data_IF_416740843687
#
_entry.id   IF_416740843687
#
_cell.length_a   1.000
_cell.length_b   1.000
_cell.length_c   1.000
_cell.angle_alpha   90.00
_cell.angle_beta   90.00
_cell.angle_gamma   90.00
#
_symmetry.space_group_name_H-M   'P 1'
#
loop_
_entity.id
_entity.type
_entity.pdbx_description
1 polymer ?
#
# COMPACT_ATOMS: atom_id res chain seq x y z
N UNK A 1 -0.91 10.42 -12.80
CA UNK A 1 -0.39 10.63 -11.43
C UNK A 1 0.36 8.90 -11.15
N UNK A 2 1.60 8.88 -11.31
CA UNK A 2 2.05 7.65 -10.54
C UNK A 2 1.97 7.30 -9.06
N UNK A 3 1.09 6.47 -8.28
CA UNK A 3 0.54 5.78 -7.09
C UNK A 3 1.14 4.60 -7.48
N UNK A 4 2.42 4.67 -7.83
CA UNK A 4 3.27 3.06 -7.71
C UNK A 4 3.77 2.91 -6.15
N UNK A 5 4.12 1.71 -5.65
CA UNK A 5 4.33 1.34 -4.28
C UNK A 5 5.91 1.85 -4.51
N UNK A 6 6.21 2.93 -5.16
CA UNK A 6 8.05 3.42 -5.75
C UNK A 6 8.31 4.01 -4.81
N UNK A 7 7.76 4.02 -3.49
CA UNK A 7 8.66 5.42 -2.11
C UNK A 7 9.90 4.53 -1.80
N UNK A 8 9.68 3.11 -1.48
CA UNK A 8 10.77 2.20 -1.20
C UNK A 8 11.80 1.79 -1.73
N UNK A 9 11.72 1.36 -2.78
CA UNK A 9 12.54 1.37 -4.12
C UNK A 9 13.67 1.84 -4.31
N UNK A 10 13.08 3.04 -5.26
CA UNK A 10 13.74 4.34 -5.82
C UNK A 10 14.64 4.98 -4.81
N UNK A 11 14.12 5.32 -3.72
CA UNK A 11 15.13 5.76 -2.47
C UNK A 11 16.20 5.22 -2.47
N UNK A 12 16.46 3.92 -2.26
CA UNK A 12 17.37 3.32 -1.56
C UNK A 12 18.83 2.68 -2.85
N UNK A 13 17.90 2.61 -3.85
CA UNK A 13 18.79 2.36 -5.15
C UNK A 13 19.12 3.66 -5.80
N UNK A 14 18.20 4.16 -6.56
CA UNK A 14 18.88 5.18 -6.96
C UNK A 14 19.44 6.48 -6.40
N UNK A 15 18.88 7.14 -5.15
CA UNK A 15 20.30 7.51 -4.19
C UNK A 15 21.40 7.00 -3.82
N UNK A 16 21.43 5.61 -4.13
CA UNK A 16 23.00 5.07 -3.52
C UNK A 16 23.54 5.15 -5.53
N UNK A 17 23.09 5.22 -5.81
CA UNK A 17 23.71 5.16 -7.32
C UNK A 17 24.22 7.03 -7.32
N UNK A 18 23.76 8.06 -7.15
CA UNK A 18 24.35 8.99 -6.95
C UNK A 18 23.08 10.08 -7.05
N UNK A 19 21.89 9.68 -6.92
CA UNK A 19 20.46 10.67 -7.24
C UNK A 19 20.47 11.23 -6.38
N UNK A 20 19.73 12.32 -6.32
CA UNK A 20 19.25 12.98 -5.29
C UNK A 20 18.06 14.17 -5.80
N UNK A 21 17.24 14.65 -4.61
CA UNK A 21 15.99 15.06 -4.42
C UNK A 21 15.79 16.63 -4.28
N UNK A 22 15.14 17.46 -5.33
CA UNK A 22 15.20 18.52 -5.09
C UNK A 22 13.35 18.95 -5.15
N UNK A 23 12.87 20.20 -4.67
CA UNK A 23 12.05 20.73 -3.76
C UNK A 23 11.68 21.75 -5.36
N UNK A 24 10.63 22.38 -5.08
CA UNK A 24 10.12 23.70 -6.31
C UNK A 24 11.18 24.77 -6.35
N UNK A 25 12.00 25.31 -5.48
CA UNK A 25 13.10 25.76 -5.25
C UNK A 25 14.11 25.58 -6.30
N UNK A 26 14.51 24.55 -6.29
CA UNK A 26 15.52 23.46 -6.80
C UNK A 26 16.87 23.25 -5.82
N UNK A 27 16.22 23.58 -4.38
CA UNK A 27 17.20 23.02 -3.56
C UNK A 27 17.15 21.83 -3.25
N UNK A 28 18.51 21.26 -2.74
CA UNK A 28 18.87 19.87 -2.08
C UNK A 28 18.43 19.29 -0.98
N UNK A 29 17.26 19.79 -0.41
CA UNK A 29 16.74 20.03 1.01
C UNK A 29 16.98 19.04 1.75
N UNK A 30 17.30 17.59 1.38
CA UNK A 30 17.88 16.71 2.40
C UNK A 30 19.75 17.19 2.69
N UNK A 31 20.32 18.04 2.47
CA UNK A 31 21.17 18.23 3.02
C UNK A 31 20.29 19.43 4.43
N UNK A 32 19.73 20.20 4.40
CA UNK A 32 18.89 20.58 5.77
C UNK A 32 18.72 19.87 6.68
N UNK A 33 17.83 18.63 6.53
CA UNK A 33 17.20 17.92 7.50
C UNK A 33 17.97 16.47 7.80
N UNK A 34 19.24 16.05 7.15
CA UNK A 34 20.09 15.12 7.22
C UNK A 34 21.66 15.24 6.60
N UNK A 35 22.36 16.71 7.55
CA UNK A 35 23.86 16.97 6.86
C UNK A 35 24.69 16.48 6.72
N UNK A 36 24.90 15.10 7.04
CA UNK A 36 25.61 13.88 6.95
C UNK A 36 25.66 12.99 5.95
N UNK A 37 24.32 12.38 6.10
CA UNK A 37 24.11 10.92 5.09
C UNK A 37 23.33 11.88 4.09
N UNK A 38 22.97 13.26 3.82
CA UNK A 38 21.94 13.71 2.85
C UNK A 38 21.01 12.66 2.24
N UNK A 39 20.89 12.57 1.00
CA UNK A 39 19.88 12.10 0.01
C UNK A 39 20.33 10.55 0.55
N UNK A 40 21.06 9.82 1.17
CA UNK A 40 21.45 8.38 1.68
C UNK A 40 21.19 8.42 2.96
N UNK A 41 20.69 9.47 3.40
CA UNK A 41 19.77 8.97 5.07
C UNK A 41 18.66 8.27 4.81
N UNK A 42 18.71 6.98 6.20
CA UNK A 42 17.40 6.53 6.25
C UNK A 42 15.59 6.96 5.74
N UNK A 43 15.14 5.45 4.89
CA UNK A 43 13.84 5.90 4.21
C UNK A 43 12.85 6.72 5.53
N UNK A 44 13.01 6.35 6.54
CA UNK A 44 12.11 7.37 7.40
C UNK A 44 12.55 8.73 7.41
N UNK A 45 13.50 9.07 7.57
CA UNK A 45 14.23 10.47 7.50
C UNK A 45 13.61 11.21 6.10
N UNK A 46 14.33 9.82 4.42
CA UNK A 46 13.96 11.03 3.65
C UNK A 46 12.54 11.20 3.53
N UNK A 47 11.39 10.13 3.73
CA UNK A 47 10.07 10.21 3.66
C UNK A 47 9.47 11.37 4.89
N UNK A 48 9.88 11.88 5.60
CA UNK A 48 9.41 12.61 6.58
C UNK A 48 9.92 13.79 5.49
N UNK A 49 11.04 14.40 5.55
CA UNK A 49 11.79 14.88 4.81
C UNK A 49 11.10 16.05 3.54
N UNK A 50 10.60 14.82 2.82
CA UNK A 50 9.55 15.25 1.78
C UNK A 50 8.48 15.37 2.12
N UNK A 51 7.49 14.73 2.80
CA UNK A 51 6.17 15.03 3.61
C UNK A 51 6.54 16.56 3.81
N UNK A 52 7.55 16.74 4.72
CA UNK A 52 7.79 18.69 5.26
C UNK A 52 7.87 19.66 3.88
N UNK A 53 8.60 19.15 2.84
CA UNK A 53 8.68 20.36 2.10
C UNK A 53 7.20 20.06 1.59
N UNK A 54 6.26 19.26 1.03
CA UNK A 54 4.93 19.49 0.55
C UNK A 54 4.55 20.17 1.36
N UNK A 55 4.36 19.61 2.82
CA UNK A 55 3.46 20.56 3.54
C UNK A 55 3.42 22.35 3.78
N UNK A 56 5.16 22.16 3.70
CA UNK A 56 5.11 23.81 3.87
C UNK A 56 5.18 24.05 1.81
N UNK A 57 4.42 23.85 1.11
CA UNK A 57 4.00 24.50 0.20
C UNK A 57 5.04 24.63 -0.86
N UNK A 58 6.24 23.42 -0.73
CA UNK A 58 8.17 23.53 -1.63
C UNK A 58 7.95 22.28 -1.96
N UNK A 59 6.60 21.96 -2.06
CA UNK A 59 6.32 20.74 -3.72
C UNK A 59 6.24 21.15 -4.84
N UNK A 60 6.13 20.53 -5.96
CA UNK A 60 6.55 20.81 -7.27
C UNK A 60 4.86 20.20 -7.76
N UNK A 61 4.49 21.12 -8.90
CA UNK A 61 2.92 20.29 -9.56
C UNK A 61 2.29 22.13 -9.41
N UNK A 62 0.76 21.73 -9.73
CA UNK A 62 0.24 22.15 -9.63
C UNK A 62 -0.59 22.09 -8.12
N UNK A 63 -0.53 20.96 -7.75
CA UNK A 63 -0.88 20.30 -6.17
C UNK A 63 0.05 20.72 -5.41
N UNK A 64 1.56 21.29 -5.65
CA UNK A 64 2.78 21.22 -4.55
C UNK A 64 2.53 19.79 -3.93
N UNK A 65 2.30 18.59 -4.61
CA UNK A 65 2.40 17.30 -4.11
C UNK A 65 3.56 16.28 -3.94
N UNK A 66 4.18 16.42 -4.87
CA UNK A 66 5.53 15.67 -4.86
C UNK A 66 6.84 16.73 -5.22
N UNK A 67 7.79 16.00 -5.20
CA UNK A 67 9.16 16.45 -5.39
C UNK A 67 9.55 15.69 -6.46
N UNK A 68 11.10 16.36 -7.34
CA UNK A 68 11.53 15.49 -7.91
C UNK A 68 13.03 14.83 -7.73
N UNK A 69 13.04 14.06 -7.61
CA UNK A 69 14.46 12.67 -8.17
C UNK A 69 14.93 12.89 -8.98
N UNK A 70 16.14 12.86 -9.39
CA UNK A 70 17.44 13.77 -10.04
C UNK A 70 18.09 12.26 -10.64
N UNK A 71 18.06 11.35 -11.33
CA UNK A 71 19.08 10.47 -11.60
C UNK A 71 19.62 11.15 -13.04
N UNK A 72 19.25 11.79 -14.14
CA UNK A 72 19.15 12.08 -15.30
C UNK A 72 20.43 12.73 -15.42
N UNK A 73 21.51 13.20 -14.35
CA UNK A 73 22.78 13.29 -14.40
C UNK A 73 23.56 11.87 -14.49
N UNK A 74 23.05 11.03 -14.52
CA UNK A 74 23.81 9.80 -14.32
C UNK A 74 23.77 8.60 -15.45
N UNK A 75 25.24 8.52 -16.09
CA UNK A 75 25.47 7.84 -17.13
C UNK A 75 24.18 6.53 -17.76
N UNK A 76 23.49 7.11 -18.60
CA UNK A 76 22.53 6.12 -19.43
C UNK A 76 22.69 4.49 -19.35
N UNK A 77 24.06 4.26 -19.75
CA UNK A 77 24.43 3.09 -19.15
C UNK A 77 24.66 2.09 -17.55
N UNK A 78 24.82 3.29 -16.89
CA UNK A 78 24.49 2.76 -15.61
C UNK A 78 23.26 2.63 -15.18
N UNK A 79 22.34 3.60 -15.22
CA UNK A 79 20.74 3.57 -15.62
C UNK A 79 20.17 2.23 -15.73
N UNK A 80 20.36 1.90 -16.89
CA UNK A 80 20.28 0.44 -18.33
C UNK A 80 20.69 -0.34 -17.12
N UNK A 81 21.55 -0.35 -16.96
CA UNK A 81 22.39 -2.16 -16.20
C UNK A 81 22.04 -2.01 -14.65
N UNK A 82 22.23 -1.08 -14.16
CA UNK A 82 21.86 -1.19 -12.57
C UNK A 82 20.50 -0.90 -11.95
N UNK A 83 19.79 0.01 -12.89
CA UNK A 83 18.09 0.30 -12.25
C UNK A 83 17.36 -0.03 -13.37
N UNK A 84 16.99 -0.87 -14.30
CA UNK A 84 16.28 -1.09 -15.63
C UNK A 84 14.66 -1.07 -15.28
N UNK A 85 14.35 -1.52 -13.72
CA UNK A 85 13.23 -1.80 -13.40
C UNK A 85 12.64 -0.25 -13.06
N UNK A 86 13.69 0.35 -12.52
CA UNK A 86 13.20 2.14 -12.46
C UNK A 86 12.84 3.01 -13.57
N UNK A 87 13.75 2.74 -15.03
CA UNK A 87 13.81 2.93 -16.17
C UNK A 87 12.43 2.60 -16.69
N UNK A 88 12.31 1.31 -16.62
CA UNK A 88 10.77 0.94 -17.71
C UNK A 88 9.44 1.32 -16.65
N UNK A 89 9.52 1.64 -15.77
CA UNK A 89 8.19 1.57 -14.86
C UNK A 89 7.98 3.31 -15.06
N UNK A 90 9.04 4.00 -15.14
CA UNK A 90 9.37 5.72 -14.86
C UNK A 90 8.57 6.04 -16.96
N UNK A 91 8.89 5.17 -17.85
CA UNK A 91 8.76 5.28 -18.65
C UNK A 91 7.14 4.82 -19.42
N UNK A 92 6.91 3.46 -18.42
CA UNK A 92 5.68 3.07 -18.43
C UNK A 92 4.17 4.08 -17.84
N UNK A 93 4.75 4.26 -16.33
CA UNK A 93 3.67 5.03 -15.49
C UNK A 93 3.48 6.63 -15.85
N UNK A 94 4.86 7.21 -16.09
CA UNK A 94 4.62 8.33 -16.19
C UNK A 94 5.46 8.67 -17.32
N UNK A 95 5.39 8.25 -18.41
CA UNK A 95 5.72 8.60 -19.74
C UNK A 95 7.23 9.26 -19.70
N UNK A 96 8.32 9.32 -19.31
CA UNK A 96 9.32 10.39 -18.82
C UNK A 96 10.39 9.29 -19.28
N UNK A 97 11.45 10.09 -19.60
CA UNK A 97 12.75 9.87 -20.05
C UNK A 97 13.83 9.95 -19.22
N UNK A 98 13.59 8.62 -17.88
CA UNK A 98 14.77 9.01 -16.69
C UNK A 98 15.93 9.32 -17.31
N UNK A 99 16.71 9.46 -18.26
CA UNK A 99 18.14 10.04 -18.82
C UNK A 99 17.84 11.44 -18.76
N UNK A 100 16.78 12.12 -19.26
CA UNK A 100 16.54 13.33 -19.57
C UNK A 100 15.28 14.05 -18.69
N UNK A 101 14.80 13.46 -17.74
CA UNK A 101 13.85 14.10 -16.90
C UNK A 101 13.72 13.72 -15.73
N UNK A 102 13.43 15.10 -14.30
CA UNK A 102 13.88 14.12 -13.44
C UNK A 102 12.34 13.49 -12.86
N UNK A 103 12.37 12.32 -11.90
CA UNK A 103 10.97 11.43 -11.58
C UNK A 103 10.33 11.96 -10.12
N UNK A 104 8.60 12.30 -10.82
CA UNK A 104 8.01 13.03 -9.89
C UNK A 104 7.88 12.02 -8.61
N UNK A 105 8.70 12.18 -7.70
CA UNK A 105 8.09 11.07 -6.33
C UNK A 105 7.33 11.74 -5.10
N UNK A 106 6.76 10.67 -4.46
CA UNK A 106 6.26 11.28 -3.51
C UNK A 106 5.69 9.87 -2.29
N UNK A 107 6.06 10.21 -0.67
CA UNK A 107 6.22 9.28 0.16
C UNK A 107 4.45 8.16 -0.27
N UNK A 108 4.74 7.32 -0.19
CA UNK A 108 4.09 6.19 0.03
C UNK A 108 3.83 5.04 0.93
N UNK A 109 2.68 4.16 1.00
CA UNK A 109 2.82 3.13 2.39
C UNK A 109 3.55 2.33 1.56
N UNK A 110 4.52 1.65 2.51
CA UNK A 110 5.50 0.40 1.75
C UNK A 110 5.20 -1.01 2.49
N UNK A 111 4.34 -0.49 3.69
CA UNK A 111 4.52 -2.15 4.75
C UNK A 111 3.35 -1.65 5.91
N UNK A 112 2.67 -2.55 6.22
CA UNK A 112 1.54 -2.50 7.00
C UNK A 112 2.31 -3.58 8.22
N UNK A 113 3.17 -2.42 9.40
CA UNK A 113 3.52 -3.19 10.36
C UNK A 113 2.39 -3.64 10.88
N UNK A 114 1.99 -4.70 11.77
CA UNK A 114 0.64 -4.79 12.38
C UNK A 114 -0.07 -6.12 11.34
N UNK A 115 -1.66 -5.74 11.87
CA UNK A 115 -2.01 -7.23 11.21
C UNK A 115 -2.76 -8.31 11.71
N UNK A 116 -3.48 -9.49 10.80
CA UNK A 116 -4.01 -10.07 11.63
C UNK A 116 -3.18 -11.03 12.66
N UNK A 117 -3.49 -11.26 14.29
CA UNK A 117 -3.15 -11.55 15.33
C UNK A 117 -2.83 -13.19 14.94
N UNK A 118 -1.59 -13.34 15.09
CA UNK A 118 -1.31 -14.66 15.07
C UNK A 118 -0.42 -15.29 16.29
N UNK A 119 -0.44 -16.76 16.42
CA UNK A 119 0.56 -17.23 17.72
C UNK A 119 1.83 -17.34 16.87
N UNK A 120 3.04 -17.86 17.05
CA UNK A 120 4.40 -18.33 16.09
C UNK A 120 4.04 -20.01 15.53
N UNK A 121 2.76 -20.45 15.64
CA UNK A 121 2.34 -21.67 14.57
C UNK A 121 1.19 -21.05 13.48
N UNK A 122 1.24 -19.61 13.07
CA UNK A 122 0.43 -19.13 12.22
C UNK A 122 -1.28 -18.64 12.21
N UNK A 123 -1.50 -19.59 13.18
CA UNK A 123 -2.65 -19.90 13.95
C UNK A 123 -3.54 -18.05 14.38
N UNK A 124 -4.45 -18.18 14.09
CA UNK A 124 -4.66 -16.47 14.28
C UNK A 124 -5.46 -16.85 15.45
N UNK A 125 -5.67 -15.67 16.56
CA UNK A 125 -6.48 -15.23 17.52
C UNK A 125 -7.52 -14.95 17.66
N UNK A 126 -8.30 -15.24 19.03
CA UNK A 126 -9.34 -14.39 19.13
C UNK A 126 -8.84 -12.56 19.48
N UNK A 127 -9.41 -11.15 19.30
CA UNK A 127 -9.26 -10.19 19.89
C UNK A 127 -9.22 -9.97 21.55
N UNK A 128 -9.97 -10.94 21.58
CA UNK A 128 -11.01 -10.98 23.08
C UNK A 128 -9.22 -11.23 24.47
N UNK A 129 -8.30 -10.92 24.14
CA UNK A 129 -7.20 -10.71 25.72
C UNK A 129 -7.15 -12.17 25.76
N UNK A 130 -7.84 -13.46 25.43
CA UNK A 130 -7.22 -14.70 25.51
C UNK A 130 -6.53 -15.33 24.15
N UNK A 131 -5.37 -15.87 24.16
CA UNK A 131 -4.53 -16.64 23.09
C UNK A 131 -4.96 -17.66 22.44
N UNK A 132 -6.70 -17.69 22.27
CA UNK A 132 -7.80 -18.51 21.57
C UNK A 132 -7.57 -18.46 20.53
N UNK A 133 -7.41 -19.63 19.52
CA UNK A 133 -7.32 -19.70 18.57
C UNK A 133 -8.18 -19.89 17.82
N UNK A 134 -8.67 -19.17 16.47
CA UNK A 134 -9.81 -19.32 16.01
C UNK A 134 -8.97 -20.83 14.88
N UNK A 135 -10.39 -21.78 14.39
CA UNK A 135 -10.04 -22.99 14.42
C UNK A 135 -10.14 -23.01 13.02
N UNK A 136 -8.77 -23.39 12.15
CA UNK A 136 -8.94 -23.49 10.90
C UNK A 136 -8.27 -22.52 10.14
N UNK A 137 -8.15 -20.80 10.87
CA UNK A 137 -7.72 -19.99 10.06
C UNK A 137 -6.22 -19.52 10.36
N UNK A 138 -5.80 -19.39 9.55
CA UNK A 138 -4.42 -18.74 9.42
C UNK A 138 -4.05 -18.04 9.28
N UNK A 139 -3.10 -16.99 9.02
CA UNK A 139 -2.02 -15.71 8.48
C UNK A 139 -0.61 -15.89 8.48
N UNK A 140 0.35 -15.38 7.27
CA UNK A 140 1.47 -15.25 7.56
C UNK A 140 1.78 -14.36 6.75
N UNK A 141 2.71 -13.45 6.61
CA UNK A 141 3.16 -12.81 6.12
C UNK A 141 2.52 -11.01 6.50
N UNK A 142 3.14 -10.60 5.46
CA UNK A 142 2.26 -9.00 5.64
C UNK A 142 1.25 -8.59 6.30
N UNK A 143 0.35 -10.02 5.70
CA UNK A 143 -1.18 -9.65 6.34
C UNK A 143 -1.32 -10.50 7.84
N UNK A 144 -0.54 -10.67 8.39
CA UNK A 144 -0.22 -11.25 9.96
C UNK A 144 0.22 -10.51 10.48
N UNK A 145 0.01 -10.66 11.71
CA UNK A 145 0.49 -9.83 13.29
C UNK A 145 1.02 -10.93 14.11
N UNK A 146 2.76 -11.43 13.76
CA UNK A 146 3.12 -11.92 14.72
C UNK A 146 3.94 -11.57 15.67
N UNK A 147 4.09 -10.03 15.54
CA UNK A 147 4.56 -9.63 16.57
C UNK A 147 6.63 -9.43 16.09
N UNK A 148 7.09 -9.67 14.98
CA UNK A 148 8.20 -9.82 15.12
C UNK A 148 9.15 -8.42 14.57
N UNK A 149 8.14 -7.34 13.86
CA UNK A 149 8.61 -6.35 13.19
C UNK A 149 8.25 -5.08 14.27
N UNK A 150 7.65 -5.08 15.35
CA UNK A 150 7.52 -3.96 15.95
C UNK A 150 6.68 -2.69 15.65
N UNK A 151 7.26 -1.56 15.60
CA UNK A 151 6.82 -0.09 14.61
C UNK A 151 7.41 -0.22 13.37
N UNK A 152 8.39 -0.70 13.39
CA UNK A 152 9.45 -0.55 12.49
C UNK A 152 10.14 -1.66 11.49
N UNK A 153 9.55 -2.50 10.50
CA UNK A 153 9.95 -3.33 9.75
C UNK A 153 11.71 -3.19 9.38
N UNK A 154 12.62 -3.75 10.07
CA UNK A 154 14.22 -3.92 9.21
C UNK A 154 14.17 -4.11 7.67
N UNK A 155 14.96 -3.62 6.55
CA UNK A 155 15.24 -4.17 5.21
C UNK A 155 15.38 -5.52 5.30
N UNK A 156 14.40 -6.08 4.17
CA UNK A 156 14.69 -7.38 3.94
C UNK A 156 13.93 -8.59 4.84
N UNK A 157 13.44 -7.69 5.73
CA UNK A 157 12.67 -8.67 6.66
C UNK A 157 11.58 -9.59 6.50
N UNK A 158 11.05 -9.11 5.57
CA UNK A 158 9.88 -9.59 5.02
C UNK A 158 9.55 -10.58 4.49
N UNK A 159 11.05 -10.93 3.76
CA UNK A 159 10.93 -11.42 2.69
C UNK A 159 11.35 -12.71 4.15
N UNK A 160 12.06 -12.44 4.50
CA UNK A 160 12.38 -14.35 5.90
C UNK A 160 11.03 -14.31 6.61
N UNK A 161 10.11 -13.25 7.26
CA UNK A 161 9.18 -13.75 7.27
C UNK A 161 8.27 -14.49 6.89
N UNK A 162 8.09 -14.14 5.30
CA UNK A 162 7.18 -15.36 4.62
C UNK A 162 7.53 -16.64 4.60
N UNK A 163 9.08 -16.70 4.42
CA UNK A 163 9.54 -17.85 3.90
C UNK A 163 9.22 -18.93 5.79
N UNK A 164 9.71 -17.89 6.76
CA UNK A 164 9.58 -18.84 8.09
C UNK A 164 8.46 -19.15 8.49
N UNK A 165 7.14 -17.99 8.46
CA UNK A 165 5.79 -18.39 8.92
C UNK A 165 5.44 -19.16 7.82
N UNK A 166 5.34 -19.04 6.98
CA UNK A 166 5.35 -19.73 5.68
C UNK A 166 5.23 -21.70 5.59
N UNK A 167 6.41 -21.70 6.00
CA UNK A 167 7.00 -23.11 6.60
C UNK A 167 6.40 -23.42 8.00
N UNK A 168 6.03 -22.42 8.68
CA UNK A 168 5.37 -23.16 9.91
C UNK A 168 3.57 -23.54 9.57
N UNK A 169 3.32 -22.52 8.65
CA UNK A 169 1.97 -22.66 8.50
C UNK A 169 1.29 -24.06 7.51
N UNK A 170 2.70 -24.00 6.80
CA UNK A 170 2.49 -25.84 6.29
C UNK A 170 2.56 -26.49 6.98
N UNK A 171 3.68 -26.72 8.07
CA UNK A 171 3.73 -27.90 9.15
C UNK A 171 2.40 -27.87 10.01
N UNK A 172 2.30 -26.81 10.89
CA UNK A 172 0.77 -26.83 11.23
C UNK A 172 -0.67 -27.52 10.40
N UNK A 173 -0.47 -27.08 8.95
CA UNK A 173 -1.12 -27.52 8.28
C UNK A 173 -1.71 -29.05 8.57
N UNK A 174 -0.34 -29.63 8.03
CA UNK A 174 -0.25 -31.09 7.97
C UNK A 174 -0.64 -32.10 9.41
N UNK A 175 -0.09 -30.93 10.38
CA UNK A 175 -0.96 -31.74 11.84
C UNK A 175 -1.74 -31.32 11.73
N UNK A 176 -3.37 -30.87 11.46
CA UNK A 176 -4.30 -30.14 11.83
C UNK A 176 -5.34 -30.56 10.77
N UNK A 177 -4.69 -30.82 9.12
CA UNK A 177 -5.73 -31.68 8.25
C UNK A 177 -5.30 -33.04 7.91
N UNK A 178 -6.21 -34.38 7.89
CA UNK A 178 -5.99 -35.43 7.47
C UNK A 178 -6.67 -35.69 6.39
N UNK A 179 -5.66 -36.31 5.35
CA UNK A 179 -6.75 -36.78 4.09
C UNK A 179 -8.31 -37.49 4.51
N UNK A 180 -9.14 -37.19 3.79
CA UNK A 180 -10.71 -37.36 3.69
C UNK A 180 -10.98 -37.29 5.31
N UNK A 181 -10.47 -36.32 5.95
CA UNK A 181 -11.61 -35.62 7.23
C UNK A 181 -12.66 -34.93 6.51
N UNK A 182 -13.52 -35.38 7.34
CA UNK A 182 -14.81 -34.48 7.03
C UNK A 182 -14.91 -32.75 7.23
N UNK A 183 -15.29 -32.83 6.17
CA UNK A 183 -15.77 -31.18 6.75
C UNK A 183 -16.72 -30.72 6.85
N UNK A 184 -16.92 -29.46 7.69
CA UNK A 184 -17.76 -28.97 8.18
C UNK A 184 -18.67 -28.31 7.17
N UNK A 185 -20.24 -28.72 6.30
CA UNK A 185 -20.82 -28.41 5.30
C UNK A 185 -21.08 -26.80 6.07
N UNK A 186 -20.92 -26.15 4.90
CA UNK A 186 -20.98 -24.63 4.47
C UNK A 186 -22.49 -24.05 4.35
N UNK A 187 -22.79 -23.25 5.55
CA UNK A 187 -23.87 -22.86 5.74
C UNK A 187 -24.85 -22.25 4.32
N UNK A 188 -26.14 -22.77 3.56
CA UNK A 188 -26.11 -22.03 2.77
C UNK A 188 -26.84 -20.79 2.43
N UNK A 189 -26.95 -20.00 3.90
CA UNK A 189 -27.33 -18.57 3.79
C UNK A 189 -25.91 -17.73 4.03
N UNK A 190 -24.63 -17.99 4.11
CA UNK A 190 -23.75 -17.48 4.33
C UNK A 190 -22.73 -17.54 2.55
N UNK A 191 -23.32 -18.90 2.27
CA UNK A 191 -22.96 -18.67 0.52
C UNK A 191 -23.78 -18.03 -0.17
N UNK A 192 -25.40 -17.73 0.29
CA UNK A 192 -26.41 -17.07 -0.29
C UNK A 192 -26.20 -15.39 -0.35
N UNK A 193 -25.66 -15.14 1.09
CA UNK A 193 -25.29 -13.60 1.23
C UNK A 193 -23.82 -13.35 0.43
N UNK A 194 -22.84 -14.30 0.57
CA UNK A 194 -21.77 -13.86 -0.42
C UNK A 194 -21.94 -13.75 -1.96
N UNK A 195 -22.89 -14.30 -2.63
CA UNK A 195 -23.27 -14.30 -3.76
C UNK A 195 -24.50 -12.96 -3.74
N UNK A 196 -25.29 -12.41 -2.97
CA UNK A 196 -26.01 -11.51 -3.18
C UNK A 196 -24.94 -10.30 -3.44
N UNK A 197 -24.31 -10.41 -2.04
CA UNK A 197 -22.90 -9.18 -1.96
C UNK A 197 -22.71 -8.93 -3.40
N UNK A 198 -22.16 -10.03 -4.18
CA UNK A 198 -21.42 -9.84 -6.09
C UNK A 198 -23.03 -9.27 -6.09
N UNK A 199 -23.80 -9.98 -6.27
CA UNK A 199 -24.98 -9.23 -7.58
C UNK A 199 -25.77 -7.73 -7.20
N UNK A 200 -25.24 -7.77 -6.26
CA UNK A 200 -25.88 -6.05 -5.82
C UNK A 200 -24.59 -4.83 -6.15
N UNK A 201 -23.65 -5.51 -6.45
CA UNK A 201 -22.28 -4.68 -6.72
C UNK A 201 -22.50 -4.62 -8.50
N UNK A 202 -22.29 -6.12 -8.99
CA UNK A 202 -22.86 -5.94 -10.34
C UNK A 202 -23.68 -5.45 -10.82
N UNK A 203 -25.24 -5.00 -10.42
CA UNK A 203 -26.09 -4.91 -10.86
C UNK A 203 -26.40 -2.93 -10.21
N UNK A 204 -25.30 -2.51 -9.58
CA UNK A 204 -25.36 -1.34 -8.80
C UNK A 204 -25.60 -0.31 -10.20
N UNK A 205 -26.72 0.49 -9.96
CA UNK A 205 -27.31 1.26 -10.99
C UNK A 205 -27.43 2.80 -10.52
N UNK A 206 -26.29 3.14 -9.11
CA UNK A 206 -26.42 4.49 -8.66
C UNK A 206 -26.03 5.31 -9.65
N UNK A 207 -25.34 6.43 -8.84
CA UNK A 207 -24.78 7.76 -9.07
C UNK A 207 -23.35 7.61 -8.90
N UNK A 208 -22.77 7.07 -8.33
CA UNK A 208 -21.11 7.16 -7.82
C UNK A 208 -20.66 6.18 -8.54
N UNK A 209 -19.74 6.51 -9.06
CA UNK A 209 -18.27 5.58 -9.74
C UNK A 209 -17.07 5.67 -8.74
N UNK A 210 -16.64 4.18 -9.15
CA UNK A 210 -15.71 3.59 -8.36
C UNK A 210 -14.53 4.58 -8.19
N UNK A 211 -14.12 4.66 -9.41
CA UNK A 211 -13.01 5.83 -9.22
C UNK A 211 -12.79 6.84 -8.37
N UNK A 212 -14.28 7.60 -8.54
CA UNK A 212 -14.72 8.64 -7.80
C UNK A 212 -14.43 8.89 -6.10
N UNK A 213 -15.13 7.72 -5.66
CA UNK A 213 -15.04 7.22 -4.49
C UNK A 213 -13.24 6.77 -3.78
N UNK A 214 -13.06 5.74 -4.60
CA UNK A 214 -11.53 5.32 -4.76
C UNK A 214 -10.37 6.20 -4.38
N UNK A 215 -10.71 7.56 -5.27
CA UNK A 215 -9.41 9.01 -5.05
C UNK A 215 -10.22 9.88 -4.16
N UNK A 216 -11.37 9.74 -3.83
CA UNK A 216 -11.89 10.82 -2.42
C UNK A 216 -10.97 9.36 -1.11
N UNK A 217 -11.17 8.13 -0.67
CA UNK A 217 -10.76 7.48 -0.26
C UNK A 217 -8.99 8.05 -0.01
N UNK A 218 -8.19 7.64 -0.80
CA UNK A 218 -6.95 7.95 -1.12
C UNK A 218 -6.36 8.88 -0.69
N UNK A 219 -7.16 10.27 -1.03
CA UNK A 219 -6.74 11.12 -0.71
C UNK A 219 -7.20 11.69 0.59
N UNK A 220 -8.04 11.23 1.26
CA UNK A 220 -8.27 11.33 2.83
C UNK A 220 -7.00 10.40 3.67
N UNK A 221 -7.03 9.53 3.08
CA UNK A 221 -6.03 8.08 3.70
C UNK A 221 -4.66 9.40 3.32
N UNK A 222 -3.89 10.06 2.50
CA UNK A 222 -2.83 10.47 2.09
C UNK A 222 -3.12 11.98 2.82
N UNK A 223 -3.73 12.42 3.35
CA UNK A 223 -3.82 13.70 4.02
C UNK A 223 -3.84 13.50 5.29
N UNK A 224 -4.62 12.09 5.77
CA UNK A 224 -4.89 12.58 7.58
C UNK A 224 -4.00 11.40 7.91
N UNK A 225 -3.35 9.94 7.52
CA UNK A 225 -3.03 8.92 7.63
C UNK A 225 -2.14 8.55 7.12
N UNK A 226 -1.57 9.42 6.36
CA UNK A 226 -0.23 9.38 6.02
C UNK A 226 1.46 9.14 6.77
N UNK A 227 2.49 9.98 6.65
CA UNK A 227 3.50 10.20 7.75
C UNK A 227 3.21 10.46 9.21
N UNK A 228 2.19 12.24 9.13
CA UNK A 228 2.56 12.88 10.30
C UNK A 228 0.93 12.29 10.49
N UNK A 229 0.86 12.14 12.06
CA UNK A 229 -0.20 11.75 12.55
C UNK A 229 -0.68 11.74 13.98
N UNK A 230 -1.79 12.40 14.13
CA UNK A 230 -2.11 12.92 15.42
C UNK A 230 -3.60 12.80 15.66
N UNK A 231 -3.84 12.58 16.45
CA UNK A 231 -4.93 12.37 17.68
C UNK A 231 -6.64 13.32 16.73
N UNK A 232 -6.06 14.88 16.30
CA UNK A 232 -6.84 15.48 15.36
C UNK A 232 -6.96 15.08 14.19
N UNK A 233 -6.05 14.58 13.29
CA UNK A 233 -5.97 14.21 12.03
C UNK A 233 -6.90 13.15 11.82
N UNK A 234 -6.54 12.35 12.52
CA UNK A 234 -6.92 10.97 12.77
C UNK A 234 -8.50 10.68 12.56
N UNK A 235 -9.13 11.68 13.97
CA UNK A 235 -10.68 12.58 13.72
C UNK A 235 -11.07 12.32 12.73
N UNK A 236 -10.62 13.52 12.38
CA UNK A 236 -10.86 14.50 10.66
C UNK A 236 -10.62 13.04 9.61
N UNK A 237 -9.74 12.40 9.30
CA UNK A 237 -9.63 11.44 8.53
C UNK A 237 -11.01 9.85 8.77
N UNK A 238 -11.27 9.55 10.09
CA UNK A 238 -12.77 9.03 10.42
C UNK A 238 -13.70 9.48 9.76
N UNK A 239 -13.86 10.72 10.04
CA UNK A 239 -14.95 11.54 9.80
C UNK A 239 -15.30 11.89 8.19
N UNK A 240 -14.08 11.79 7.64
CA UNK A 240 -13.67 11.65 6.47
C UNK A 240 -13.97 10.53 5.11
N UNK A 241 -13.40 9.64 5.62
CA UNK A 241 -13.77 8.28 5.18
C UNK A 241 -14.77 7.53 5.14
N UNK A 242 -15.98 7.80 6.12
CA UNK A 242 -17.42 7.68 6.47
C UNK A 242 -18.34 8.20 4.71
N UNK A 243 -18.04 9.47 3.88
CA UNK A 243 -18.61 9.21 2.80
C UNK A 243 -18.00 8.48 1.64
N UNK A 244 -16.83 8.31 1.15
CA UNK A 244 -16.75 7.48 -0.03
C UNK A 244 -17.51 5.90 0.54
N UNK A 245 -17.29 5.62 2.08
CA UNK A 245 -17.96 4.12 2.52
C UNK A 245 -19.00 4.52 2.07
N UNK A 246 -20.16 5.37 3.18
CA UNK A 246 -21.30 5.21 2.24
C UNK A 246 -22.07 5.07 1.18
N UNK A 247 -21.12 6.21 0.17
CA UNK A 247 -21.11 6.18 -0.98
C UNK A 247 -21.11 5.40 -2.03
N UNK A 248 -20.47 3.52 -1.11
CA UNK A 248 -20.87 2.36 -2.01
C UNK A 248 -22.01 1.74 -2.19
N UNK A 249 -23.30 2.53 -1.23
CA UNK A 249 -24.57 2.52 -1.20
C UNK A 249 -24.95 2.33 -2.71
N UNK A 250 -24.76 3.74 -3.30
CA UNK A 250 -25.26 3.96 -4.59
C UNK A 250 -24.07 4.20 -5.74
N UNK A 251 -23.27 2.62 -5.56
CA UNK A 251 -22.35 2.53 -7.10
C UNK A 251 -23.00 2.55 -8.06
N UNK A 252 -22.31 2.92 -9.11
CA UNK A 252 -22.72 2.26 -10.39
C UNK A 252 -21.79 1.91 -10.98
N UNK A 253 -21.77 0.49 -11.49
CA UNK A 253 -21.45 -0.05 -12.51
C UNK A 253 -21.73 -0.48 -14.17
N UNK A 254 -21.14 0.26 -14.82
CA UNK A 254 -21.58 0.22 -16.67
C UNK A 254 -21.57 -0.93 -16.83
N UNK A 255 -20.76 -1.90 -16.83
CA UNK A 255 -20.39 -2.86 -17.09
C UNK A 255 -21.06 -4.04 -16.49
N UNK A 256 -22.28 -5.14 -16.79
CA UNK A 256 -23.10 -6.05 -16.47
C UNK A 256 -22.59 -7.57 -16.79
N UNK A 257 -21.69 -7.73 -18.15
CA UNK A 257 -20.85 -8.87 -18.08
C UNK A 257 -20.32 -9.11 -16.82
N UNK A 258 -20.42 -11.08 -17.42
CA UNK A 258 -19.16 -11.70 -16.10
C UNK A 258 -17.52 -11.92 -17.07
N UNK A 259 -17.49 -11.51 -18.20
CA UNK A 259 -16.19 -11.95 -18.88
C UNK A 259 -15.65 -10.77 -19.35
N UNK A 260 -14.25 -10.90 -18.66
CA UNK A 260 -13.36 -9.32 -18.94
C UNK A 260 -14.19 -8.25 -18.46
N UNK A 261 -14.59 -8.34 -17.08
CA UNK A 261 -15.74 -7.09 -16.86
C UNK A 261 -14.28 -6.50 -15.70
N UNK A 262 -13.64 -5.62 -15.86
CA UNK A 262 -12.86 -4.33 -15.30
C UNK A 262 -13.43 -3.69 -14.46
N UNK A 263 -14.59 -3.07 -14.47
CA UNK A 263 -15.05 -2.50 -13.74
C UNK A 263 -15.90 -3.09 -12.42
N UNK A 264 -16.78 -3.97 -13.07
CA UNK A 264 -16.68 -4.71 -11.64
C UNK A 264 -15.95 -5.53 -10.94
N UNK A 265 -14.13 -5.70 -11.66
CA UNK A 265 -13.51 -6.21 -10.50
C UNK A 265 -12.83 -4.93 -9.91
N UNK A 266 -12.66 -3.98 -10.36
CA UNK A 266 -12.37 -2.59 -9.68
C UNK A 266 -12.88 -2.52 -8.60
N UNK A 267 -14.86 -2.63 -8.84
CA UNK A 267 -15.17 -1.97 -7.81
C UNK A 267 -15.53 -3.21 -6.99
N UNK A 268 -15.70 -4.36 -6.65
CA UNK A 268 -15.14 -5.40 -5.64
C UNK A 268 -13.67 -5.28 -4.96
N UNK A 269 -12.82 -4.92 -5.59
CA UNK A 269 -11.42 -4.75 -4.86
C UNK A 269 -12.00 -3.51 -3.89
N UNK A 270 -12.08 -2.35 -4.41
CA UNK A 270 -12.46 -1.42 -4.23
C UNK A 270 -13.64 -1.26 -2.86
N UNK A 271 -15.09 -2.35 -2.43
CA UNK A 271 -15.99 -2.77 -1.53
C UNK A 271 -14.66 -3.38 -0.48
N UNK A 272 -13.81 -4.19 -1.08
CA UNK A 272 -13.16 -4.67 0.22
C UNK A 272 -12.02 -4.18 0.67
N UNK A 273 -11.57 -3.00 0.03
CA UNK A 273 -10.13 -2.35 0.10
C UNK A 273 -11.03 -1.15 1.75
N UNK A 274 -12.42 -0.74 1.05
CA UNK A 274 -13.01 0.30 1.82
C UNK A 274 -13.48 -0.27 3.53
N UNK A 275 -13.66 -1.70 3.34
CA UNK A 275 -14.13 -2.20 4.81
C UNK A 275 -12.76 -2.71 5.45
N UNK A 276 -12.05 -2.79 5.05
CA UNK A 276 -10.32 -2.55 5.88
C UNK A 276 -10.08 -1.07 6.73
#
# INVERSE_FOLDING_TARGET
RLRCDWSSDVCSSDLGEGGFLLNSKGERFMEKYAPTAKDLASRDVVSRSISIEINEGRGIGENKDYVHLHIDHIDPKIIETRLPGISESVSTFANRDVTKEPIPVVPTVHYNMGGIPTNYKTEVLTPNGSDKTVPGLMAIGEAACVSVHGANRLGSNSLIDLVVFGKAAAKRAIELVKPNFPHAEVSKSETDKSLDRFDKLRNGNGSNKTSELRLSMQKTMQSKCAVFRNEKTLKEGVNEIKKPYEGMQSISVTDKSLIFNTDLMETLEFDNLIRQ
#
